data_IF_510041628034
#
_entry.id   IF_510041628034
#
_cell.length_a   1.000
_cell.length_b   1.000
_cell.length_c   1.000
_cell.angle_alpha   90.00
_cell.angle_beta   90.00
_cell.angle_gamma   90.00
#
_symmetry.space_group_name_H-M   'P 1'
#
loop_
_entity.id
_entity.type
_entity.pdbx_description
1 polymer ?
#
# COMPACT_ATOMS: atom_id res chain seq x y z
N UNK A 1 -7.89 -10.79 3.95
CA UNK A 1 -6.95 -9.61 4.37
C UNK A 1 -7.09 -9.46 5.96
N UNK A 2 -6.17 -8.77 6.42
CA UNK A 2 -5.67 -9.01 8.28
C UNK A 2 -5.45 -7.78 8.63
N UNK A 3 -6.06 -6.76 9.66
CA UNK A 3 -5.79 -5.70 9.86
C UNK A 3 -6.00 -5.51 11.66
N UNK A 4 -4.84 -4.84 12.00
CA UNK A 4 -4.45 -4.91 13.31
C UNK A 4 -3.80 -3.26 13.75
N UNK A 5 -4.79 -2.61 14.80
CA UNK A 5 -4.52 -1.48 14.66
C UNK A 5 -3.60 -1.84 16.51
N UNK A 6 -2.90 -0.81 17.24
CA UNK A 6 -2.14 -0.51 18.17
C UNK A 6 -1.68 0.51 18.25
N UNK A 7 -2.46 1.23 19.89
CA UNK A 7 -1.57 2.12 20.41
C UNK A 7 -0.58 1.97 21.44
N UNK A 8 0.27 2.84 21.14
CA UNK A 8 1.62 2.67 21.73
C UNK A 8 1.99 4.35 22.78
N UNK A 9 1.87 4.38 23.16
CA UNK A 9 2.01 5.85 23.71
C UNK A 9 1.10 6.63 22.74
N UNK A 10 2.34 7.84 22.18
CA UNK A 10 1.43 8.88 21.22
C UNK A 10 1.83 7.98 19.84
N UNK A 11 1.73 6.55 20.07
CA UNK A 11 1.69 6.12 18.21
C UNK A 11 0.63 5.11 18.35
N UNK A 12 -0.29 5.66 16.65
CA UNK A 12 -0.78 4.27 16.46
C UNK A 12 -0.35 4.35 15.69
N UNK A 13 0.07 2.64 15.39
CA UNK A 13 0.86 1.57 14.80
C UNK A 13 -0.29 0.51 14.03
N UNK A 14 -0.65 1.04 12.37
CA UNK A 14 -1.62 -0.29 11.52
C UNK A 14 -0.63 -1.34 11.25
N UNK A 15 -1.35 -2.52 11.40
CA UNK A 15 -0.21 -3.40 10.93
C UNK A 15 -1.67 -4.05 9.40
N UNK A 16 -1.06 -4.03 8.37
CA UNK A 16 -2.03 -4.92 7.62
C UNK A 16 -1.54 -5.83 6.43
N UNK A 17 -2.13 -6.60 6.35
CA UNK A 17 -1.27 -8.28 5.30
C UNK A 17 -2.68 -7.85 4.16
N UNK A 18 -2.33 -8.19 3.19
CA UNK A 18 -3.04 -8.30 2.03
C UNK A 18 -2.68 -9.12 0.56
N UNK A 19 -3.36 -9.84 -0.09
CA UNK A 19 -2.84 -10.53 -0.78
C UNK A 19 -3.56 -9.95 -2.40
N UNK A 20 -2.69 -9.63 -3.34
CA UNK A 20 -2.92 -9.27 -4.70
C UNK A 20 -3.04 -10.73 -5.20
N UNK A 21 -3.85 -10.81 -5.63
CA UNK A 21 -4.21 -12.42 -6.87
C UNK A 21 -4.09 -11.85 -8.32
N UNK A 22 -3.07 -12.35 -9.62
CA UNK A 22 -3.35 -12.20 -10.67
C UNK A 22 -4.07 -13.09 -11.13
N UNK A 23 -5.23 -12.90 -11.81
CA UNK A 23 -6.07 -13.78 -12.20
C UNK A 23 -5.93 -14.95 -13.58
N UNK A 24 -5.67 -15.74 -14.00
CA UNK A 24 -5.59 -16.62 -15.12
C UNK A 24 -6.76 -17.04 -16.34
N UNK A 25 -7.80 -15.62 -16.11
CA UNK A 25 -8.21 -15.47 -17.68
C UNK A 25 -7.84 -14.95 -18.44
N UNK A 26 -6.13 -14.65 -18.63
CA UNK A 26 -5.67 -14.29 -19.60
C UNK A 26 -4.83 -15.50 -20.04
N UNK A 27 -5.21 -15.95 -21.31
CA UNK A 27 -4.27 -17.35 -22.03
C UNK A 27 -3.02 -16.50 -22.60
N UNK A 28 -2.01 -15.71 -21.92
CA UNK A 28 -1.07 -15.88 -21.99
C UNK A 28 -0.18 -15.12 -21.07
N UNK A 29 0.54 -16.16 -19.91
CA UNK A 29 1.23 -15.70 -19.12
C UNK A 29 2.11 -15.13 -20.41
N UNK A 30 2.85 -15.17 -21.23
CA UNK A 30 4.40 -15.05 -21.96
C UNK A 30 3.87 -13.54 -22.83
N UNK A 31 3.31 -12.40 -22.46
CA UNK A 31 4.34 -11.40 -23.44
C UNK A 31 4.33 -10.51 -22.72
N UNK A 32 3.43 -10.34 -21.22
CA UNK A 32 3.84 -8.69 -20.81
C UNK A 32 3.85 -8.84 -19.40
N UNK A 33 3.97 -9.99 -18.49
CA UNK A 33 3.44 -10.24 -17.13
C UNK A 33 4.70 -11.40 -16.36
N UNK A 34 4.97 -12.38 -17.09
CA UNK A 34 6.24 -13.59 -16.76
C UNK A 34 7.57 -12.77 -17.13
N UNK A 35 7.54 -11.91 -17.94
CA UNK A 35 8.75 -11.37 -18.40
C UNK A 35 8.73 -10.00 -17.15
N UNK A 36 7.88 -9.17 -17.49
CA UNK A 36 7.55 -8.27 -16.84
C UNK A 36 7.48 -7.72 -15.43
N UNK A 37 6.95 -8.54 -14.79
CA UNK A 37 6.49 -9.25 -13.13
C UNK A 37 8.03 -9.55 -12.60
N UNK A 38 8.52 -10.71 -13.35
CA UNK A 38 9.94 -11.53 -13.47
C UNK A 38 11.01 -10.44 -13.24
N UNK A 39 10.90 -9.47 -14.43
CA UNK A 39 11.87 -8.37 -14.16
C UNK A 39 11.01 -6.91 -13.57
N UNK A 40 9.88 -6.88 -13.56
CA UNK A 40 9.19 -5.42 -12.32
C UNK A 40 9.89 -5.78 -11.29
N UNK A 41 10.18 -7.05 -10.78
CA UNK A 41 11.17 -7.48 -9.32
C UNK A 41 12.46 -7.55 -9.61
N UNK A 42 12.57 -7.87 -10.99
CA UNK A 42 14.56 -7.44 -11.37
C UNK A 42 14.87 -6.24 -11.24
N UNK A 43 13.82 -5.25 -11.86
CA UNK A 43 14.39 -4.35 -12.82
C UNK A 43 13.02 -3.34 -12.49
N UNK A 44 12.96 -2.58 -11.57
CA UNK A 44 11.93 -1.75 -11.05
C UNK A 44 11.12 -0.84 -12.14
N UNK A 45 10.00 -1.45 -12.21
CA UNK A 45 8.94 -0.68 -13.50
C UNK A 45 7.72 -0.80 -12.76
N UNK A 46 6.73 -1.89 -12.40
CA UNK A 46 5.55 -1.74 -12.21
C UNK A 46 5.28 -2.23 -10.77
N UNK A 47 5.91 -2.82 -9.99
CA UNK A 47 5.75 -3.20 -8.25
C UNK A 47 6.68 -1.73 -7.75
N UNK A 48 7.64 -1.32 -8.80
CA UNK A 48 8.88 -0.05 -8.24
C UNK A 48 7.74 1.48 -7.97
N UNK A 49 6.33 1.00 -8.33
CA UNK A 49 5.35 1.99 -8.62
C UNK A 49 4.56 2.51 -7.71
N UNK A 50 4.57 1.48 -6.49
CA UNK A 50 3.79 1.69 -5.30
C UNK A 50 4.40 2.53 -4.52
N UNK A 51 3.79 4.16 -4.23
CA UNK A 51 4.61 5.26 -3.88
C UNK A 51 3.32 6.18 -3.40
N UNK A 52 2.60 5.42 -2.94
CA UNK A 52 1.39 6.03 -2.24
C UNK A 52 0.53 5.95 -1.16
N UNK A 53 -0.11 6.01 0.12
CA UNK A 53 -1.08 5.87 0.28
C UNK A 53 -2.26 6.54 0.84
N UNK A 54 -3.32 6.25 0.68
CA UNK A 54 -4.51 7.38 0.59
C UNK A 54 -5.17 6.86 1.94
N UNK A 55 -5.40 7.64 3.01
CA UNK A 55 -6.26 7.83 3.86
C UNK A 55 -7.44 8.25 3.70
N UNK A 56 -8.46 7.77 3.80
CA UNK A 56 -9.84 7.82 3.15
C UNK A 56 -10.93 8.10 4.81
N UNK A 57 -12.25 8.89 4.44
CA UNK A 57 -13.11 8.57 5.20
C UNK A 57 -14.36 8.79 4.32
N UNK A 58 -14.44 7.81 3.72
CA UNK A 58 -15.66 7.37 3.12
C UNK A 58 -17.32 7.95 3.41
N UNK A 59 -17.22 8.03 4.79
CA UNK A 59 -18.40 8.86 5.44
C UNK A 59 -18.97 10.38 5.25
N UNK A 60 -17.22 11.23 5.82
CA UNK A 60 -16.96 12.38 5.78
C UNK A 60 -16.64 12.84 4.28
N UNK A 61 -16.64 12.33 3.30
CA UNK A 61 -15.87 12.38 1.59
C UNK A 61 -14.65 13.36 1.68
N UNK A 62 -13.58 12.52 2.60
CA UNK A 62 -12.12 13.42 2.34
C UNK A 62 -11.25 12.33 2.31
N UNK A 63 -10.11 12.69 1.39
CA UNK A 63 -8.93 12.20 0.97
C UNK A 63 -7.45 12.66 1.97
N UNK A 64 -6.78 11.86 2.28
CA UNK A 64 -5.06 12.51 2.27
C UNK A 64 -4.40 11.49 1.93
N UNK A 65 -3.06 12.24 1.02
CA UNK A 65 -1.93 11.32 0.36
C UNK A 65 -0.71 11.06 1.12
N UNK A 66 -0.27 10.37 1.70
CA UNK A 66 0.90 10.00 2.08
C UNK A 66 1.55 9.54 0.96
N UNK A 67 3.22 10.46 0.88
CA UNK A 67 3.49 9.86 -0.69
C UNK A 67 5.42 10.15 -0.33
N UNK A 68 5.72 10.97 0.82
CA UNK A 68 7.15 11.36 1.10
C UNK A 68 7.88 10.40 1.95
N UNK A 69 7.42 9.30 2.56
CA UNK A 69 8.39 9.11 3.97
C UNK A 69 8.00 7.36 3.71
N UNK A 70 7.95 6.86 2.78
CA UNK A 70 7.75 5.74 2.31
C UNK A 70 8.92 4.83 2.78
N UNK A 71 9.27 4.57 4.29
CA UNK A 71 10.26 4.00 4.05
C UNK A 71 10.56 2.25 4.06
N UNK A 72 11.31 2.14 3.03
CA UNK A 72 11.96 0.89 2.81
C UNK A 72 11.13 -0.54 1.90
N UNK A 73 10.96 -0.35 0.74
CA UNK A 73 10.71 -1.47 0.37
C UNK A 73 11.45 -2.61 0.78
N UNK A 74 10.93 -3.78 1.33
CA UNK A 74 11.46 -5.02 1.52
C UNK A 74 10.59 -5.86 0.16
N UNK A 75 11.50 -6.80 -0.52
CA UNK A 75 10.73 -7.56 -1.87
C UNK A 75 11.30 -8.76 -1.50
N UNK A 76 10.98 -10.07 -1.49
CA UNK A 76 11.03 -11.54 -1.36
C UNK A 76 10.31 -12.06 -2.67
N UNK A 77 11.70 -12.94 -2.70
CA UNK A 77 10.54 -13.98 -3.62
C UNK A 77 10.53 -15.55 -2.90
N UNK A 78 9.34 -16.24 -3.32
CA UNK A 78 9.65 -17.21 -2.81
C UNK A 78 10.43 -18.41 -3.85
N UNK A 79 10.50 -19.77 -2.89
CA UNK A 79 11.43 -20.55 -3.93
C UNK A 79 10.82 -21.26 -4.89
N UNK A 80 9.41 -20.86 -4.99
CA UNK A 80 9.48 -21.34 -6.70
C UNK A 80 8.46 -20.52 -7.52
N UNK A 81 8.93 -18.98 -7.95
CA UNK A 81 8.75 -18.03 -8.23
C UNK A 81 7.35 -17.24 -7.73
N UNK A 82 6.81 -17.77 -7.90
CA UNK A 82 5.17 -17.44 -7.97
C UNK A 82 5.04 -16.65 -6.93
N UNK A 83 5.45 -16.81 -5.55
CA UNK A 83 4.55 -15.56 -4.60
C UNK A 83 5.94 -14.97 -4.34
N UNK A 84 5.52 -13.67 -4.02
CA UNK A 84 6.44 -12.44 -3.73
C UNK A 84 5.60 -11.47 -2.72
N UNK A 85 6.54 -10.65 -1.92
CA UNK A 85 6.09 -9.70 -1.29
C UNK A 85 6.54 -8.33 -1.02
N UNK A 86 5.87 -7.21 -0.86
CA UNK A 86 6.40 -6.12 -0.40
C UNK A 86 6.12 -5.57 0.97
N UNK A 87 6.64 -4.91 1.54
CA UNK A 87 6.49 -4.50 2.67
C UNK A 87 6.56 -2.90 2.10
N UNK A 88 5.36 -2.37 3.10
CA UNK A 88 5.04 -0.65 3.23
C UNK A 88 5.19 -0.37 4.21
N UNK A 89 6.25 0.72 4.80
CA UNK A 89 6.15 1.83 6.39
C UNK A 89 6.04 3.15 5.76
N UNK A 90 4.76 3.56 6.22
CA UNK A 90 4.76 4.98 6.51
C UNK A 90 4.44 5.72 7.72
N UNK A 91 4.87 6.87 7.78
CA UNK A 91 4.51 7.92 9.04
C UNK A 91 3.44 9.06 8.64
N UNK A 92 2.81 9.52 9.53
CA UNK A 92 1.76 10.69 9.55
C UNK A 92 2.09 11.49 10.86
N UNK A 93 3.56 12.47 10.45
CA UNK A 93 3.56 13.10 11.71
C UNK A 93 2.80 14.39 12.01
N UNK A 94 1.81 14.73 10.70
CA UNK A 94 1.48 16.19 10.78
C UNK A 94 0.29 16.19 12.24
N UNK A 95 0.09 17.72 12.32
CA UNK A 95 -0.88 17.84 13.74
C UNK A 95 -1.73 18.01 12.91
N UNK A 96 -2.67 16.86 12.32
CA UNK A 96 -3.94 17.18 11.84
C UNK A 96 -5.00 15.84 12.79
N UNK A 97 -5.86 16.99 12.80
CA UNK A 97 -7.05 15.66 13.53
C UNK A 97 -8.05 15.28 12.69
N UNK A 98 -8.03 13.77 12.69
CA UNK A 98 -8.75 12.95 11.35
C UNK A 98 -9.24 11.47 12.25
N UNK A 99 -10.63 11.56 11.20
CA UNK A 99 -10.95 9.78 11.09
C UNK A 99 -10.40 8.89 10.11
N UNK A 100 -10.17 8.06 9.70
CA UNK A 100 -9.99 7.16 8.83
C UNK A 100 -10.69 6.08 8.56
N UNK A 101 -11.38 5.51 7.98
CA UNK A 101 -12.28 4.21 7.62
C UNK A 101 -11.76 3.36 6.35
N UNK A 102 -11.00 3.97 5.96
CA UNK A 102 -10.41 3.24 4.53
C UNK A 102 -8.73 3.54 4.19
N UNK A 103 -7.87 2.66 3.91
CA UNK A 103 -6.90 2.89 3.43
C UNK A 103 -6.35 2.16 2.11
N UNK A 104 -5.92 2.75 1.19
CA UNK A 104 -5.34 2.08 -0.29
C UNK A 104 -4.23 2.42 -0.36
N UNK A 105 -3.72 1.38 -0.75
CA UNK A 105 -2.16 1.35 -1.07
C UNK A 105 -2.40 1.12 -2.68
N UNK A 106 -0.92 2.17 -3.40
CA UNK A 106 -1.79 2.59 -4.77
C UNK A 106 -0.40 3.39 -5.66
N UNK A 107 -0.18 3.24 -6.82
CA UNK A 107 0.53 4.18 -7.46
C UNK A 107 -0.29 5.62 -7.91
N UNK A 108 0.83 6.30 -7.77
CA UNK A 108 -0.06 8.00 -7.88
C UNK A 108 1.17 8.79 -9.06
N UNK A 109 0.99 9.32 -10.22
CA UNK A 109 1.61 10.43 -11.01
C UNK A 109 2.05 11.48 -9.87
N UNK A 110 3.21 11.56 -9.54
CA UNK A 110 3.31 12.34 -8.57
C UNK A 110 3.27 14.36 -9.22
N UNK A 111 3.55 14.21 -10.54
CA UNK A 111 3.72 15.43 -11.37
C UNK A 111 2.28 15.82 -11.40
N UNK A 112 1.11 14.56 -11.46
CA UNK A 112 -0.03 14.97 -11.70
C UNK A 112 -1.12 14.06 -10.97
N UNK A 113 -1.30 14.65 -9.75
CA UNK A 113 -1.87 13.04 -8.23
C UNK A 113 -3.29 13.02 -9.07
N UNK A 114 -4.18 14.14 -9.62
CA UNK A 114 -5.27 14.08 -9.57
C UNK A 114 -5.48 13.44 -11.09
N UNK A 115 -4.71 13.23 -12.08
CA UNK A 115 -4.63 12.63 -13.15
C UNK A 115 -4.88 10.98 -13.28
N UNK A 116 -4.08 10.85 -12.93
CA UNK A 116 -3.67 8.89 -12.93
C UNK A 116 -3.17 8.36 -11.55
N UNK A 117 -4.63 7.91 -10.91
CA UNK A 117 -3.79 7.43 -9.48
C UNK A 117 -4.49 5.52 -9.69
N UNK A 118 -3.52 4.63 -9.30
CA UNK A 118 -3.65 3.02 -9.93
C UNK A 118 -4.53 2.44 -8.36
N UNK A 119 -5.60 2.22 -7.59
CA UNK A 119 -5.55 1.24 -6.35
C UNK A 119 -5.25 0.02 -6.36
N UNK A 120 -4.25 -0.53 -5.81
CA UNK A 120 -3.60 -2.12 -5.83
C UNK A 120 -4.35 -2.71 -5.18
N UNK A 121 -4.51 -2.22 -3.85
CA UNK A 121 -5.27 -3.06 -2.44
C UNK A 121 -6.53 -1.78 -1.65
N UNK A 122 -7.43 -2.28 -1.19
CA UNK A 122 -7.75 -1.34 -0.03
C UNK A 122 -8.27 -1.94 1.61
N UNK A 123 -8.12 -1.45 2.22
CA UNK A 123 -8.28 -1.86 3.73
C UNK A 123 -9.85 -1.23 4.46
N UNK A 124 -10.70 -1.65 4.61
CA UNK A 124 -11.57 -0.77 6.11
C UNK A 124 -10.47 -1.22 7.18
N UNK A 125 -10.43 0.18 7.92
CA UNK A 125 -10.09 -0.04 9.22
C UNK A 125 -11.06 1.02 9.85
N UNK A 126 -10.34 1.10 10.83
CA UNK A 126 -11.23 2.58 12.27
C UNK A 126 -9.97 2.93 13.01
N UNK A 127 -9.49 4.25 12.75
CA UNK A 127 -8.11 4.87 13.11
C UNK A 127 -8.80 6.26 12.94
N UNK A 128 -9.00 6.81 14.59
CA UNK A 128 -8.68 8.01 14.82
C UNK A 128 -7.66 8.76 15.81
N UNK A 129 -7.17 9.79 15.24
CA UNK A 129 -5.95 10.20 14.95
C UNK A 129 -6.21 11.88 16.38
N UNK A 130 -5.23 11.99 16.93
CA UNK A 130 -5.45 13.33 17.71
C UNK A 130 -4.16 13.90 17.58
N UNK A 131 -3.92 15.73 17.90
CA UNK A 131 -3.32 16.35 17.60
C UNK A 131 -1.53 16.02 18.03
N UNK A 132 -1.67 15.61 18.91
CA UNK A 132 -0.32 15.01 20.12
C UNK A 132 0.12 13.11 19.46
N UNK A 133 -0.58 12.95 18.52
CA UNK A 133 -0.55 11.32 17.96
C UNK A 133 0.09 11.23 16.32
N UNK A 134 0.77 10.49 16.16
CA UNK A 134 1.33 10.26 14.86
C UNK A 134 0.95 8.51 14.61
N UNK A 135 0.92 8.43 13.26
CA UNK A 135 0.38 7.23 12.62
C UNK A 135 1.71 6.14 12.50
N UNK A 136 1.71 5.34 12.30
CA UNK A 136 3.00 4.30 11.60
C UNK A 136 2.07 3.17 10.90
N UNK A 137 2.04 3.01 9.43
CA UNK A 137 1.18 2.29 9.27
C UNK A 137 2.64 1.29 7.87
N UNK A 138 2.09 -0.18 8.78
CA UNK A 138 2.94 -1.16 7.97
C UNK A 138 1.88 -2.05 7.33
N UNK A 139 2.45 -1.91 5.95
CA UNK A 139 1.57 -2.75 4.70
C UNK A 139 2.37 -3.93 4.18
N UNK A 140 2.02 -4.99 4.38
CA UNK A 140 2.47 -6.22 3.92
C UNK A 140 1.47 -6.58 3.31
N UNK A 141 2.27 -5.99 1.39
CA UNK A 141 1.58 -7.05 0.00
C UNK A 141 1.97 -8.35 -0.36
N UNK A 142 1.51 -9.44 -0.14
CA UNK A 142 1.68 -10.37 -1.17
C UNK A 142 0.62 -10.60 -1.91
N UNK A 143 1.72 -10.81 -3.39
CA UNK A 143 1.21 -11.42 -4.49
C UNK A 143 1.58 -12.51 -5.40
N UNK A 144 0.15 -12.96 -5.49
CA UNK A 144 0.26 -14.60 -5.95
C UNK A 144 -0.24 -14.56 -7.00
N UNK A 145 0.50 -15.02 -8.13
CA UNK A 145 -0.19 -15.99 -9.45
C UNK A 145 -1.20 -17.13 -9.57
#
# INVERSE_FOLDING_TARGET
MTVRVVKKGRVKKVLIESVLRLNKKNKSIDYGLCDSVGRAIHDYSDVAEINIIWLRNTEQAWEKYITKDMGNFNVSSGGDLTDAWVDVTVYDYSSDEYTVNHLVLGHANLAAMYTYNRAYCEASVDITKNKLEYIEINWRLWIKG
#
